data_IF_152807389026
#
_entry.id   IF_152807389026
#
_cell.length_a   1.000
_cell.length_b   1.000
_cell.length_c   1.000
_cell.angle_alpha   90.00
_cell.angle_beta   90.00
_cell.angle_gamma   90.00
#
_symmetry.space_group_name_H-M   'P 1'
#
loop_
_entity.id
_entity.type
_entity.pdbx_description
1 polymer ?
#
# COMPACT_ATOMS: atom_id res chain seq x y z
N UNK A 1 -51.32 -65.26 -49.04
CA UNK A 1 -50.78 -63.71 -49.41
C UNK A 1 -50.66 -63.12 -47.71
N UNK A 2 -49.81 -63.52 -47.29
CA UNK A 2 -49.55 -62.88 -45.57
C UNK A 2 -48.21 -63.25 -45.03
N UNK A 3 -47.16 -62.54 -45.86
CA UNK A 3 -45.52 -62.92 -45.38
C UNK A 3 -44.59 -61.39 -45.96
N UNK A 4 -45.35 -60.53 -46.02
CA UNK A 4 -44.49 -58.97 -46.54
C UNK A 4 -44.51 -58.19 -45.42
N UNK A 5 -45.52 -58.10 -44.48
CA UNK A 5 -45.43 -56.93 -44.01
C UNK A 5 -44.74 -56.54 -42.22
N UNK A 6 -44.31 -57.87 -42.16
CA UNK A 6 -43.12 -58.07 -40.93
C UNK A 6 -42.18 -57.56 -40.73
N UNK A 7 -41.21 -57.55 -42.15
CA UNK A 7 -39.64 -57.32 -42.14
C UNK A 7 -39.96 -55.54 -42.19
N UNK A 8 -40.28 -54.53 -42.53
CA UNK A 8 -40.63 -53.10 -42.57
C UNK A 8 -40.34 -52.70 -41.10
N UNK A 9 -41.04 -52.86 -40.14
CA UNK A 9 -41.30 -52.55 -39.04
C UNK A 9 -40.22 -52.70 -38.00
N UNK A 10 -38.76 -53.73 -37.90
CA UNK A 10 -37.95 -54.05 -37.51
C UNK A 10 -36.44 -53.18 -37.81
N UNK A 11 -36.77 -52.97 -39.20
CA UNK A 11 -35.54 -51.99 -39.66
C UNK A 11 -35.50 -50.19 -39.28
N UNK A 12 -36.51 -49.83 -39.35
CA UNK A 12 -36.84 -48.46 -38.81
C UNK A 12 -36.44 -48.02 -36.93
N UNK A 13 -36.88 -49.28 -36.55
CA UNK A 13 -36.35 -48.89 -34.77
C UNK A 13 -35.15 -49.33 -34.60
N UNK A 14 -34.06 -49.86 -35.27
CA UNK A 14 -32.72 -50.05 -34.97
C UNK A 14 -31.87 -48.75 -35.42
N UNK A 15 -32.53 -47.91 -36.48
CA UNK A 15 -32.01 -46.93 -37.20
C UNK A 15 -32.57 -45.47 -36.28
N UNK A 16 -33.51 -45.36 -35.52
CA UNK A 16 -33.89 -44.38 -34.79
C UNK A 16 -33.06 -44.46 -32.98
N UNK A 17 -32.54 -45.90 -32.57
CA UNK A 17 -31.99 -45.87 -31.86
C UNK A 17 -30.52 -45.58 -31.43
N UNK A 18 -29.71 -45.99 -33.22
CA UNK A 18 -28.50 -45.61 -33.26
C UNK A 18 -28.29 -44.11 -33.49
N UNK A 19 -28.88 -43.11 -33.42
CA UNK A 19 -29.32 -42.19 -33.91
C UNK A 19 -29.15 -41.10 -32.33
N UNK A 20 -29.92 -41.93 -31.40
CA UNK A 20 -29.89 -41.46 -30.22
C UNK A 20 -28.85 -41.77 -29.42
N UNK A 21 -27.91 -42.83 -29.82
CA UNK A 21 -26.36 -42.98 -28.88
C UNK A 21 -25.56 -41.76 -29.49
N UNK A 22 -25.60 -41.07 -30.50
CA UNK A 22 -24.63 -40.52 -31.34
C UNK A 22 -24.86 -39.17 -30.64
N UNK A 23 -25.43 -38.41 -30.21
CA UNK A 23 -26.09 -37.41 -29.27
C UNK A 23 -25.35 -37.36 -28.34
N UNK A 24 -24.84 -38.91 -27.19
CA UNK A 24 -24.39 -38.60 -25.96
C UNK A 24 -22.80 -38.25 -25.83
N UNK A 25 -22.05 -38.31 -26.98
CA UNK A 25 -20.75 -37.98 -26.87
C UNK A 25 -20.20 -36.67 -27.53
N UNK A 26 -21.32 -35.55 -27.41
CA UNK A 26 -21.04 -33.88 -27.38
C UNK A 26 -19.74 -34.06 -25.91
N UNK A 27 -18.21 -33.90 -26.73
CA UNK A 27 -17.59 -33.24 -25.56
C UNK A 27 -18.00 -32.25 -24.60
N UNK A 28 -18.23 -31.96 -23.28
CA UNK A 28 -18.44 -31.01 -22.68
C UNK A 28 -17.50 -29.99 -22.83
N UNK A 29 -17.93 -29.08 -23.50
CA UNK A 29 -17.00 -27.54 -24.20
C UNK A 29 -16.79 -27.29 -22.48
N UNK A 30 -15.55 -27.50 -22.00
CA UNK A 30 -14.95 -27.06 -20.31
C UNK A 30 -15.13 -25.54 -20.78
N UNK A 31 -15.69 -24.50 -20.58
CA UNK A 31 -15.58 -23.32 -20.71
C UNK A 31 -14.33 -22.91 -20.18
N UNK A 32 -13.53 -22.86 -20.82
CA UNK A 32 -11.77 -22.75 -20.19
C UNK A 32 -12.37 -21.05 -19.40
N UNK A 33 -12.27 -20.73 -18.00
CA UNK A 33 -12.71 -19.97 -17.54
C UNK A 33 -11.49 -18.87 -17.77
N UNK A 34 -12.14 -18.21 -18.63
CA UNK A 34 -11.00 -16.82 -19.42
C UNK A 34 -10.11 -16.41 -18.23
N UNK A 35 -8.99 -16.11 -18.57
CA UNK A 35 -7.78 -15.78 -17.75
C UNK A 35 -7.89 -14.53 -17.88
N UNK A 36 -8.46 -13.79 -16.85
CA UNK A 36 -8.46 -12.50 -16.44
C UNK A 36 -7.46 -11.84 -15.07
N UNK A 37 -6.90 -10.80 -15.73
CA UNK A 37 -5.86 -10.42 -14.84
C UNK A 37 -6.38 -8.70 -14.80
N UNK A 38 -5.87 -8.31 -13.33
CA UNK A 38 -5.85 -7.43 -13.06
C UNK A 38 -4.68 -6.01 -12.84
N UNK A 39 -5.03 -4.88 -12.64
CA UNK A 39 -3.50 -3.74 -12.24
C UNK A 39 -4.01 -2.67 -10.88
N UNK A 40 -3.37 -3.07 -9.79
CA UNK A 40 -3.47 -1.97 -9.39
C UNK A 40 -2.39 -1.15 -8.99
N UNK A 41 -2.80 0.21 -9.08
CA UNK A 41 -1.99 1.27 -8.50
C UNK A 41 -1.82 1.59 -6.58
N UNK A 42 -0.84 1.23 -5.98
CA UNK A 42 -1.10 1.23 -4.81
C UNK A 42 -0.93 2.94 -4.24
N UNK A 43 -0.02 3.14 -5.16
CA UNK A 43 0.07 5.24 -5.05
C UNK A 43 -1.05 5.79 -5.24
N UNK A 44 -1.94 5.57 -6.37
CA UNK A 44 -2.94 6.36 -6.56
C UNK A 44 -4.15 5.76 -5.61
N UNK A 45 -3.85 4.82 -5.31
CA UNK A 45 -5.26 3.98 -3.56
C UNK A 45 -5.29 4.99 -2.89
N UNK A 46 -3.63 5.30 -2.38
CA UNK A 46 -3.12 6.11 -1.39
C UNK A 46 -3.59 7.14 -1.10
N UNK A 47 -3.61 8.14 -2.19
CA UNK A 47 -3.73 9.33 -2.82
C UNK A 47 -4.86 9.64 -2.85
N UNK A 48 -5.71 8.53 -3.10
CA UNK A 48 -7.33 9.17 -3.73
C UNK A 48 -8.33 8.52 -2.70
N UNK A 49 -7.88 7.75 -2.02
CA UNK A 49 -8.72 7.14 -0.97
C UNK A 49 -8.84 8.08 0.23
N UNK A 50 -9.98 8.07 0.74
CA UNK A 50 -10.27 8.86 2.27
C UNK A 50 -9.71 8.20 2.99
N UNK A 51 -9.24 7.00 3.66
CA UNK A 51 -7.97 6.83 4.68
C UNK A 51 -6.77 7.01 4.09
N UNK A 52 -6.56 6.74 2.89
CA UNK A 52 -4.84 7.70 2.52
C UNK A 52 -4.85 9.06 2.76
N UNK A 53 -5.84 9.49 2.65
CA UNK A 53 -6.02 11.26 2.83
C UNK A 53 -5.93 11.65 4.54
N UNK A 54 -6.63 10.39 5.19
CA UNK A 54 -6.78 11.47 6.47
C UNK A 54 -5.19 10.77 6.83
N UNK A 55 -4.08 9.56 6.37
CA UNK A 55 -3.27 8.57 7.14
C UNK A 55 -1.67 10.22 6.65
N UNK A 56 -2.10 10.80 5.25
CA UNK A 56 -1.03 11.47 4.41
C UNK A 56 -1.09 12.98 5.33
N UNK A 57 -2.62 13.34 5.90
CA UNK A 57 -2.67 14.46 6.15
C UNK A 57 -2.58 14.20 8.07
N UNK A 58 -2.45 13.36 8.35
CA UNK A 58 -2.09 13.31 10.06
C UNK A 58 -0.23 13.46 10.17
N UNK A 59 0.36 12.62 8.96
CA UNK A 59 2.02 13.02 8.88
C UNK A 59 1.92 14.29 8.49
N UNK A 60 1.59 15.01 7.80
CA UNK A 60 2.03 16.54 7.37
C UNK A 60 1.81 17.34 9.01
N UNK A 61 0.60 17.09 9.25
CA UNK A 61 -0.08 17.50 10.93
C UNK A 61 1.01 17.13 11.88
N UNK A 62 2.14 15.71 11.91
CA UNK A 62 3.18 15.80 12.54
C UNK A 62 4.14 16.27 12.52
N UNK A 63 4.56 16.36 11.08
CA UNK A 63 5.96 16.74 10.45
C UNK A 63 6.11 18.45 10.79
N UNK A 64 4.69 19.24 10.90
CA UNK A 64 4.59 20.76 11.14
C UNK A 64 4.58 21.05 12.22
N UNK A 65 4.10 20.34 13.45
CA UNK A 65 4.26 20.73 14.58
C UNK A 65 5.27 20.35 15.03
N UNK A 66 6.20 19.44 14.47
CA UNK A 66 7.10 19.13 14.79
C UNK A 66 8.70 20.15 14.71
N UNK A 67 8.28 20.64 13.15
CA UNK A 67 9.16 21.84 12.50
C UNK A 67 9.29 23.35 13.15
N UNK A 68 7.39 23.37 13.68
CA UNK A 68 7.27 24.54 14.42
C UNK A 68 8.05 24.46 15.90
N UNK A 69 8.22 23.40 16.28
CA UNK A 69 8.74 23.56 17.92
C UNK A 69 10.64 23.58 17.63
N UNK A 70 10.90 22.82 16.68
CA UNK A 70 12.22 22.87 16.16
C UNK A 70 12.46 24.41 15.85
N UNK A 71 11.79 25.10 15.02
CA UNK A 71 12.04 26.62 14.72
C UNK A 71 12.15 27.31 16.28
N UNK A 72 11.44 27.14 16.99
CA UNK A 72 10.96 28.25 18.31
C UNK A 72 12.63 27.45 19.09
N UNK A 73 13.13 26.57 19.08
CA UNK A 73 14.11 26.10 19.63
C UNK A 73 15.25 26.98 19.03
N UNK A 74 15.60 26.76 17.71
CA UNK A 74 16.55 27.62 17.24
C UNK A 74 16.33 29.08 17.39
N UNK A 75 15.05 29.77 17.65
CA UNK A 75 14.94 31.04 17.45
C UNK A 75 15.36 31.08 19.24
N UNK A 76 15.04 30.57 19.80
CA UNK A 76 15.76 30.51 21.80
C UNK A 76 17.12 30.43 21.41
N UNK A 77 18.02 29.58 20.38
CA UNK A 77 19.29 29.69 20.35
C UNK A 77 19.95 30.80 20.48
N UNK A 78 19.88 30.92 19.15
CA UNK A 78 20.08 32.64 18.38
C UNK A 78 19.75 33.93 19.50
N UNK A 79 18.70 34.22 20.40
CA UNK A 79 18.03 35.27 20.82
C UNK A 79 19.14 34.76 22.52
N UNK A 80 19.57 33.22 22.79
CA UNK A 80 20.09 33.60 23.97
C UNK A 80 21.89 33.85 23.54
N UNK A 81 22.17 33.15 22.08
CA UNK A 81 24.02 33.87 22.09
C UNK A 81 23.81 35.10 21.11
N UNK A 82 22.96 35.79 20.57
CA UNK A 82 22.99 37.72 20.71
C UNK A 82 22.70 38.12 22.01
N UNK A 83 21.90 37.62 23.37
CA UNK A 83 22.22 38.32 24.68
C UNK A 83 23.50 37.69 25.61
N UNK A 84 24.06 36.58 25.15
CA UNK A 84 25.68 36.28 25.90
C UNK A 84 26.28 36.93 25.09
N UNK A 85 26.38 37.55 23.63
CA UNK A 85 27.48 38.47 22.76
C UNK A 85 27.21 40.03 23.58
N UNK A 86 26.28 40.19 23.81
CA UNK A 86 25.26 41.87 24.24
C UNK A 86 25.99 41.67 26.46
N UNK A 87 26.13 41.08 26.86
CA UNK A 87 26.34 41.06 27.75
C UNK A 87 27.67 40.92 28.27
N UNK A 88 28.51 40.36 27.44
CA UNK A 88 29.59 39.78 27.91
C UNK A 88 30.75 40.58 28.16
N UNK A 89 30.68 41.94 27.94
CA UNK A 89 31.61 42.70 28.49
C UNK A 89 31.15 43.56 30.08
N UNK A 90 29.84 42.87 30.50
CA UNK A 90 29.19 43.42 31.85
C UNK A 90 29.36 42.19 33.12
N UNK A 91 29.61 40.65 32.18
CA UNK A 91 29.50 39.67 33.26
C UNK A 91 30.89 39.58 33.74
N UNK A 92 30.97 38.73 35.26
CA UNK A 92 32.75 38.16 35.33
C UNK A 92 32.75 36.91 34.33
N UNK A 93 34.00 36.73 34.70
CA UNK A 93 34.70 35.37 33.97
C UNK A 93 34.04 34.02 34.40
N UNK A 94 33.17 34.00 35.67
CA UNK A 94 32.57 32.80 36.02
C UNK A 94 30.94 32.75 35.72
N UNK A 95 30.38 34.22 35.67
CA UNK A 95 29.02 34.04 34.75
C UNK A 95 29.26 33.70 33.36
N UNK A 96 30.23 34.30 33.23
CA UNK A 96 30.58 34.08 31.30
C UNK A 96 30.38 32.24 31.16
N UNK A 97 31.30 32.23 31.94
CA UNK A 97 31.56 30.36 31.78
C UNK A 97 30.42 29.46 32.24
N UNK A 98 29.61 29.68 33.23
CA UNK A 98 28.57 29.24 33.41
C UNK A 98 27.40 29.30 31.77
N UNK A 99 27.10 30.67 31.90
CA UNK A 99 26.14 31.23 30.70
C UNK A 99 26.81 30.22 29.07
N UNK A 100 28.08 30.31 28.83
CA UNK A 100 28.36 29.60 27.82
C UNK A 100 27.95 28.18 27.63
N UNK A 101 28.41 27.77 29.09
CA UNK A 101 28.09 26.03 29.39
C UNK A 101 26.67 25.71 29.15
N UNK A 102 25.58 26.69 29.71
CA UNK A 102 24.09 26.74 29.35
C UNK A 102 24.03 26.08 27.78
N UNK A 103 24.47 27.85 27.15
CA UNK A 103 24.60 27.62 25.89
C UNK A 103 24.71 26.46 25.17
N UNK A 104 26.33 26.12 25.30
CA UNK A 104 25.94 24.54 24.38
C UNK A 104 25.41 23.59 25.24
N UNK A 105 25.23 23.62 26.14
CA UNK A 105 23.93 22.31 26.59
C UNK A 105 22.49 22.56 25.94
N UNK A 106 21.96 23.93 25.89
CA UNK A 106 21.16 23.79 24.72
C UNK A 106 21.28 23.51 23.36
N UNK A 107 22.24 23.58 22.76
CA UNK A 107 22.81 23.53 21.51
C UNK A 107 22.81 22.29 21.32
N UNK A 108 23.33 21.24 22.24
CA UNK A 108 23.33 19.83 22.22
C UNK A 108 21.79 19.03 21.98
N UNK A 109 21.06 19.70 23.26
CA UNK A 109 19.26 19.35 23.45
C UNK A 109 19.04 19.78 22.05
N UNK A 110 18.99 20.78 21.00
CA UNK A 110 18.36 20.53 19.87
C UNK A 110 19.00 20.27 18.97
N UNK A 111 20.36 19.66 19.08
CA UNK A 111 21.22 18.72 17.98
C UNK A 111 20.34 17.25 18.00
N UNK A 112 19.96 16.70 19.34
CA UNK A 112 19.49 15.55 19.93
C UNK A 112 18.41 15.97 19.61
N UNK A 113 17.35 16.48 19.49
CA UNK A 113 15.66 16.88 19.21
C UNK A 113 15.84 16.72 17.90
N UNK A 114 16.56 17.08 16.87
CA UNK A 114 16.36 17.45 15.43
C UNK A 114 16.87 16.00 14.93
N UNK A 115 17.83 15.39 15.11
CA UNK A 115 17.71 13.92 15.36
C UNK A 115 16.91 12.80 15.78
N UNK A 116 16.46 12.89 16.56
CA UNK A 116 15.47 11.84 17.58
C UNK A 116 14.27 12.39 16.01
N UNK A 117 14.13 13.84 15.92
CA UNK A 117 12.47 14.01 15.03
C UNK A 117 13.20 13.33 13.47
N UNK A 118 14.30 13.57 12.88
CA UNK A 118 14.54 12.68 11.71
C UNK A 118 14.12 11.00 11.89
N UNK A 119 14.72 10.42 12.87
CA UNK A 119 14.72 8.82 13.61
C UNK A 119 12.83 8.60 13.37
N UNK A 120 12.14 9.56 14.31
CA UNK A 120 10.74 9.32 14.17
C UNK A 120 9.86 9.15 12.79
N UNK A 121 10.71 10.42 12.15
CA UNK A 121 9.80 10.63 10.99
C UNK A 121 9.92 9.78 9.79
N UNK A 122 11.01 9.06 10.15
CA UNK A 122 11.51 8.01 8.77
C UNK A 122 10.73 6.52 9.46
N UNK A 123 10.44 6.38 10.95
CA UNK A 123 9.82 5.33 11.52
C UNK A 123 8.20 5.10 10.92
N UNK A 124 7.46 6.45 11.42
CA UNK A 124 6.24 7.02 10.76
C UNK A 124 5.96 6.65 9.51
N UNK A 125 7.10 7.13 8.56
CA UNK A 125 6.36 6.88 7.02
C UNK A 125 6.62 5.26 6.21
N UNK A 126 7.85 4.71 7.13
CA UNK A 126 7.74 3.40 7.39
C UNK A 126 6.40 2.44 7.79
N UNK A 127 6.24 2.98 8.71
CA UNK A 127 4.61 2.48 9.73
C UNK A 127 3.74 2.20 8.55
N UNK A 128 3.50 4.02 8.01
CA UNK A 128 2.51 4.28 7.41
C UNK A 128 2.19 3.40 5.65
N UNK A 129 3.24 3.16 5.35
CA UNK A 129 3.57 2.30 4.30
C UNK A 129 2.97 1.00 4.57
N UNK A 130 3.80 0.29 5.06
CA UNK A 130 3.92 -0.93 6.01
C UNK A 130 2.23 -0.85 5.65
N UNK A 131 1.87 -0.45 6.79
CA UNK A 131 0.15 -0.50 7.17
C UNK A 131 -0.84 -0.24 6.28
N UNK A 132 -0.84 0.44 4.93
CA UNK A 132 -0.79 0.84 4.15
C UNK A 132 -1.17 -0.32 2.68
N UNK A 133 0.14 -0.49 2.48
CA UNK A 133 0.15 -2.09 1.91
C UNK A 133 -0.44 -3.23 2.28
N UNK A 134 -0.30 -3.67 3.22
CA UNK A 134 -1.54 -4.40 3.92
C UNK A 134 -2.66 -4.29 3.86
N UNK A 135 -3.47 -3.02 3.60
CA UNK A 135 -5.05 -2.71 3.81
C UNK A 135 -4.87 -3.00 2.28
N UNK A 136 -4.15 -2.50 1.03
CA UNK A 136 -4.13 -2.24 -0.32
C UNK A 136 -4.67 -3.26 -0.72
N UNK A 137 -3.72 -4.73 0.15
CA UNK A 137 -3.09 -6.16 -0.07
C UNK A 137 -4.68 -6.84 -0.05
N UNK A 138 -5.28 -6.57 1.03
CA UNK A 138 -6.53 -7.47 1.80
C UNK A 138 -7.56 -6.88 0.47
N UNK A 139 -7.69 -5.61 0.18
CA UNK A 139 -8.81 -5.00 -0.65
C UNK A 139 -8.73 -5.63 -1.90
N UNK A 140 -7.60 -5.54 -2.51
CA UNK A 140 -7.55 -6.01 -3.77
C UNK A 140 -7.41 -7.71 -3.68
N UNK A 141 -7.19 -8.36 -2.76
CA UNK A 141 -7.87 -9.93 -2.64
C UNK A 141 -9.40 -9.87 -2.73
N UNK A 142 -9.77 -9.20 -1.65
CA UNK A 142 -11.48 -9.27 -2.09
C UNK A 142 -12.09 -8.69 -3.24
N UNK A 143 -11.53 -8.13 -4.10
CA UNK A 143 -12.02 -7.33 -5.36
C UNK A 143 -11.72 -8.70 -6.09
N UNK A 144 -10.62 -8.85 -6.66
CA UNK A 144 -10.08 -9.99 -6.88
C UNK A 144 -10.71 -11.48 -6.85
N UNK A 145 -11.06 -11.61 -5.88
CA UNK A 145 -12.01 -12.91 -5.48
C UNK A 145 -13.24 -12.85 -5.92
N UNK A 146 -14.34 -12.08 -5.85
CA UNK A 146 -15.10 -11.31 -6.39
C UNK A 146 -15.65 -10.89 -7.79
N UNK A 147 -14.44 -10.47 -8.24
CA UNK A 147 -14.50 -10.57 -9.93
C UNK A 147 -13.82 -11.22 -10.50
N UNK A 148 -13.56 -12.40 -10.13
CA UNK A 148 -12.85 -13.91 -10.56
C UNK A 148 -11.99 -13.35 -11.68
N UNK A 149 -10.51 -12.57 -11.07
CA UNK A 149 -9.56 -12.30 -11.31
C UNK A 149 -8.37 -13.39 -11.20
N UNK A 150 -7.85 -13.95 -11.71
CA UNK A 150 -6.97 -15.19 -11.64
C UNK A 150 -5.50 -14.41 -11.41
N UNK A 151 -5.11 -13.10 -11.43
CA UNK A 151 -3.86 -12.61 -10.90
C UNK A 151 -3.97 -10.76 -11.04
N UNK A 152 -4.02 -10.39 -10.01
CA UNK A 152 -3.17 -8.49 -9.66
C UNK A 152 -1.93 -8.60 -9.97
N UNK A 153 -1.20 -7.60 -10.52
CA UNK A 153 -0.43 -7.29 -10.64
C UNK A 153 -0.35 -5.96 -9.96
N UNK A 154 1.14 -5.68 -9.37
CA UNK A 154 1.45 -3.96 -8.67
C UNK A 154 1.40 -2.87 -10.38
N UNK A 155 0.96 -1.87 -10.70
CA UNK A 155 1.84 -0.84 -11.67
C UNK A 155 2.63 -0.56 -11.71
N UNK A 156 3.52 -0.45 -10.29
CA UNK A 156 4.74 -0.38 -10.44
C UNK A 156 4.99 1.28 -10.37
N UNK A 157 6.00 1.70 -9.09
CA UNK A 157 6.33 2.72 -9.31
C UNK A 157 8.35 3.01 -10.01
N UNK A 158 8.48 4.29 -9.93
CA UNK A 158 9.83 3.91 -10.40
C UNK A 158 10.83 3.74 -9.20
N UNK A 159 9.97 3.23 -8.41
CA UNK A 159 11.09 3.02 -7.01
C UNK A 159 10.40 1.57 -6.19
N UNK A 160 9.72 0.61 -6.78
CA UNK A 160 9.32 -0.19 -6.27
C UNK A 160 9.06 -1.30 -7.52
N UNK A 161 9.55 -2.40 -7.15
CA UNK A 161 9.65 -3.98 -7.72
C UNK A 161 8.81 -5.01 -6.88
N UNK A 162 7.13 -4.81 -7.08
CA UNK A 162 6.31 -5.76 -6.16
C UNK A 162 5.60 -6.12 -7.28
N UNK A 163 5.97 -6.99 -8.04
CA UNK A 163 5.45 -7.04 -9.37
C UNK A 163 4.05 -7.91 -9.22
N UNK A 164 3.67 -8.97 -8.20
CA UNK A 164 2.23 -9.39 -7.82
C UNK A 164 1.76 -9.19 -6.17
N UNK A 165 0.74 -8.79 -6.60
CA UNK A 165 -0.41 -8.94 -5.11
C UNK A 165 -1.02 -9.98 -4.90
N UNK A 166 -1.83 -10.29 -6.20
CA UNK A 166 -2.33 -11.31 -5.74
C UNK A 166 -2.35 -12.76 -7.21
N UNK A 167 -2.29 -14.08 -6.42
CA UNK A 167 -2.55 -14.66 -7.58
C UNK A 167 -4.08 -15.77 -6.89
N UNK A 168 -4.84 -16.34 -7.99
CA UNK A 168 -5.29 -17.65 -7.47
C UNK A 168 -4.84 -18.77 -6.84
N UNK A 169 -4.66 -19.48 -6.57
CA UNK A 169 -4.48 -20.75 -6.07
C UNK A 169 -4.93 -21.50 -6.91
N UNK A 170 -4.47 -22.05 -7.82
CA UNK A 170 -4.63 -23.40 -8.51
C UNK A 170 -4.75 -24.76 -8.05
#
# INVERSE_FOLDING_TARGET
MHTTRALVGRATLSLVAAGLLLLACLPAAQATEAFKMGVVDPQAVLEKSKAGKKALDGLKEYVSTRQKLLSGDEEDLRNTEKTLKEQAAKLSDTEKKEKETQFRTKVQEFQKRAQEFNQELQGKQKELVDEYMKKISSATKAVAEKGGFALVVDKGSEQTVKIVIYNKDT
#
